data_IF_293917777191
#
_entry.id   IF_293917777191
#
_cell.length_a   1.000
_cell.length_b   1.000
_cell.length_c   1.000
_cell.angle_alpha   90.00
_cell.angle_beta   90.00
_cell.angle_gamma   90.00
#
_symmetry.space_group_name_H-M   'P 1'
#
loop_
_entity.id
_entity.type
_entity.pdbx_description
1 polymer ?
#
# COMPACT_ATOMS: atom_id res chain seq x y z
N UNK A 1 13.17 -4.53 -6.14
CA UNK A 1 14.82 -4.12 -6.73
C UNK A 1 14.92 -2.97 -6.59
N UNK A 2 16.40 -2.41 -6.42
CA UNK A 2 16.48 -0.48 -6.48
C UNK A 2 18.01 -0.85 -6.89
N UNK A 3 18.69 0.41 -7.56
CA UNK A 3 19.88 0.34 -7.75
C UNK A 3 20.74 1.69 -7.57
N UNK A 4 21.66 1.89 -6.71
CA UNK A 4 22.33 3.13 -6.36
C UNK A 4 23.44 3.28 -7.06
N UNK A 5 23.52 4.02 -7.89
CA UNK A 5 24.99 4.80 -8.42
C UNK A 5 25.67 5.57 -7.58
N UNK A 6 26.43 4.61 -6.91
CA UNK A 6 27.81 5.65 -6.17
C UNK A 6 28.22 6.36 -6.48
N UNK A 7 28.69 6.78 -7.69
CA UNK A 7 29.65 7.63 -7.68
C UNK A 7 28.56 9.52 -7.93
N UNK A 8 27.30 9.46 -8.07
CA UNK A 8 26.64 10.49 -8.37
C UNK A 8 25.43 10.31 -6.93
N UNK A 9 25.38 9.21 -6.25
CA UNK A 9 24.53 9.08 -5.13
C UNK A 9 23.41 8.96 -5.68
N UNK A 10 23.12 8.66 -7.09
CA UNK A 10 21.34 8.53 -7.59
C UNK A 10 20.85 6.85 -7.41
N UNK A 11 19.85 7.21 -6.71
CA UNK A 11 18.97 5.79 -6.50
C UNK A 11 18.11 5.52 -7.81
N UNK A 12 17.85 4.65 -8.11
CA UNK A 12 17.55 3.59 -9.13
C UNK A 12 15.95 2.82 -8.32
N UNK A 13 14.64 3.54 -8.50
CA UNK A 13 14.07 3.08 -7.26
C UNK A 13 12.83 1.60 -8.19
N UNK A 14 12.66 2.19 -9.81
CA UNK A 14 11.75 1.48 -10.14
C UNK A 14 10.31 1.67 -9.80
N UNK A 15 9.90 0.89 -9.86
CA UNK A 15 7.67 0.82 -9.74
C UNK A 15 7.75 1.17 -7.63
N UNK A 16 9.02 0.92 -7.04
CA UNK A 16 8.43 1.35 -5.42
C UNK A 16 8.15 2.63 -4.87
N UNK A 17 8.71 3.69 -5.68
CA UNK A 17 7.74 4.80 -5.94
C UNK A 17 7.64 5.31 -7.21
N UNK A 18 6.32 6.12 -7.38
CA UNK A 18 6.33 7.14 -8.65
C UNK A 18 6.47 8.13 -8.92
N UNK A 19 6.16 9.37 -9.87
CA UNK A 19 6.33 10.08 -9.76
C UNK A 19 4.68 10.80 -9.49
N UNK A 20 4.05 10.08 -9.40
CA UNK A 20 2.35 10.93 -9.30
C UNK A 20 1.91 10.15 -8.54
N UNK A 21 0.97 10.12 -8.30
CA UNK A 21 -0.38 9.20 -7.45
C UNK A 21 0.67 7.54 -6.52
N UNK A 22 0.63 6.41 -6.34
CA UNK A 22 0.72 5.66 -5.58
C UNK A 22 1.51 4.76 -6.18
N UNK A 23 2.22 3.87 -5.85
CA UNK A 23 2.87 2.31 -6.61
C UNK A 23 1.59 1.57 -5.94
N UNK A 24 1.43 0.73 -6.94
CA UNK A 24 0.97 -0.76 -6.97
C UNK A 24 1.78 -1.81 -6.76
N UNK A 25 1.43 -2.64 -5.24
CA UNK A 25 1.98 -3.29 -4.86
C UNK A 25 1.74 -4.74 -5.46
N UNK A 26 2.49 -5.93 -6.16
CA UNK A 26 1.68 -7.05 -6.33
C UNK A 26 1.56 -8.12 -4.98
N UNK A 27 0.25 -8.59 -4.59
CA UNK A 27 0.48 -9.37 -3.64
C UNK A 27 0.47 -10.81 -4.30
N UNK A 28 0.42 -11.26 -5.83
CA UNK A 28 0.72 -12.54 -5.93
C UNK A 28 2.30 -12.88 -6.13
N UNK A 29 2.41 -11.94 -6.66
CA UNK A 29 3.97 -12.37 -6.65
C UNK A 29 5.12 -12.27 -5.40
N UNK A 30 4.42 -12.26 -4.38
CA UNK A 30 4.89 -11.79 -2.39
C UNK A 30 5.17 -10.40 -1.82
N UNK A 31 4.50 -9.59 -2.61
CA UNK A 31 4.78 -8.00 -2.42
C UNK A 31 3.99 -7.56 -0.63
N UNK A 32 4.72 -7.23 -0.03
CA UNK A 32 3.71 -7.01 1.15
C UNK A 32 4.42 -5.49 1.94
N UNK A 33 3.32 -5.13 2.88
CA UNK A 33 3.73 -3.78 2.90
C UNK A 33 4.85 -3.40 4.42
N UNK A 34 5.49 -4.74 5.24
CA UNK A 34 6.55 -5.09 5.96
C UNK A 34 8.24 -4.58 4.80
N UNK A 35 7.96 -5.38 4.03
CA UNK A 35 8.81 -4.98 3.23
C UNK A 35 8.64 -3.84 2.73
N UNK A 36 7.74 -3.49 2.16
CA UNK A 36 7.87 -1.84 1.46
C UNK A 36 8.43 -0.69 2.24
N UNK A 37 7.81 -0.94 3.20
CA UNK A 37 8.20 0.02 5.13
C UNK A 37 9.55 -0.07 4.89
N UNK A 38 9.98 -1.59 5.32
CA UNK A 38 11.57 -1.30 5.44
C UNK A 38 12.27 -0.66 4.08
N UNK A 39 12.40 -1.40 3.12
CA UNK A 39 13.14 -0.76 1.80
C UNK A 39 12.73 0.85 1.81
N UNK A 40 11.61 1.70 1.86
CA UNK A 40 11.76 2.95 1.96
C UNK A 40 12.38 3.47 3.06
N UNK A 41 12.48 2.43 4.62
CA UNK A 41 13.55 3.28 5.34
C UNK A 41 15.06 3.33 4.96
N UNK A 42 15.60 2.27 4.54
CA UNK A 42 16.79 1.80 4.11
C UNK A 42 16.91 2.87 2.85
N UNK A 43 16.02 3.55 2.17
CA UNK A 43 16.17 4.38 0.88
C UNK A 43 16.13 6.01 1.83
N UNK A 44 15.83 6.25 2.45
CA UNK A 44 15.24 7.48 3.54
C UNK A 44 17.16 7.29 4.32
N UNK A 45 17.68 6.18 5.06
CA UNK A 45 18.94 5.88 5.06
C UNK A 45 20.58 6.06 4.91
N UNK A 46 20.05 5.76 3.51
CA UNK A 46 20.68 5.97 2.19
C UNK A 46 21.13 7.56 1.76
N UNK A 47 20.15 8.62 2.28
CA UNK A 47 20.29 9.71 1.58
C UNK A 47 20.59 9.67 -0.06
N UNK A 48 19.46 9.34 -1.08
CA UNK A 48 20.39 9.65 -2.15
C UNK A 48 20.31 11.04 -2.74
N UNK A 49 21.01 11.73 -3.58
CA UNK A 49 20.85 13.24 -3.98
C UNK A 49 19.69 12.98 -4.41
N UNK A 50 19.19 11.86 -5.46
CA UNK A 50 18.24 12.07 -6.80
C UNK A 50 17.37 10.25 -6.37
N UNK A 51 16.17 10.75 -6.87
CA UNK A 51 15.28 9.33 -7.07
C UNK A 51 15.24 9.32 -8.63
N UNK A 52 15.28 8.34 -8.84
CA UNK A 52 14.84 7.74 -10.36
C UNK A 52 13.86 6.99 -10.52
N UNK A 53 12.34 7.12 -10.42
CA UNK A 53 11.14 6.22 -10.62
C UNK A 53 11.09 5.75 -12.14
N UNK A 54 10.09 4.22 -12.15
CA UNK A 54 10.25 4.14 -13.59
C UNK A 54 9.07 4.70 -14.15
N UNK A 55 8.21 5.46 -13.47
CA UNK A 55 7.67 6.10 -13.99
C UNK A 55 7.11 7.61 -13.66
N UNK A 56 7.26 8.77 -14.39
CA UNK A 56 6.83 10.24 -13.54
C UNK A 56 8.43 11.00 -14.16
N UNK A 57 8.72 11.69 -13.24
CA UNK A 57 10.10 12.85 -13.38
C UNK A 57 10.83 12.16 -12.59
N UNK A 58 11.83 11.81 -12.81
CA UNK A 58 13.55 12.33 -11.64
C UNK A 58 12.83 13.47 -10.25
N UNK A 59 12.89 12.62 -9.31
CA UNK A 59 12.74 13.50 -8.10
C UNK A 59 14.34 14.11 -7.83
N UNK A 60 14.40 15.26 -7.56
CA UNK A 60 15.36 16.31 -6.56
C UNK A 60 15.39 16.31 -5.30
N UNK A 61 14.20 15.89 -4.56
CA UNK A 61 13.64 16.10 -3.16
C UNK A 61 13.41 14.66 -2.76
N UNK A 62 14.45 13.56 -2.54
CA UNK A 62 14.14 12.14 -1.97
C UNK A 62 13.50 12.53 -0.98
N UNK A 63 14.06 12.56 0.23
CA UNK A 63 13.42 12.63 1.51
C UNK A 63 11.99 13.16 1.45
N UNK A 64 11.50 14.04 0.99
CA UNK A 64 10.16 14.53 0.56
C UNK A 64 9.23 13.72 -0.02
N UNK A 65 9.86 13.14 -0.93
CA UNK A 65 9.36 11.93 -1.23
C UNK A 65 9.24 10.83 -0.68
N UNK A 66 9.50 10.21 -0.34
CA UNK A 66 9.87 9.14 0.75
C UNK A 66 8.64 9.13 1.78
N UNK A 67 8.99 10.24 2.44
CA UNK A 67 8.31 10.97 3.56
C UNK A 67 6.57 10.86 2.92
N UNK A 68 6.76 11.20 1.87
CA UNK A 68 5.15 11.57 1.26
C UNK A 68 4.52 9.97 0.85
N UNK A 69 5.26 9.08 0.64
CA UNK A 69 4.52 7.73 0.48
C UNK A 69 4.62 6.94 1.99
N UNK A 70 5.34 7.11 2.89
CA UNK A 70 5.70 6.82 3.92
C UNK A 70 4.36 7.06 4.66
N UNK A 71 3.78 7.98 4.65
CA UNK A 71 2.73 9.25 4.98
C UNK A 71 1.95 8.28 4.62
N UNK A 72 1.29 8.16 3.28
CA UNK A 72 0.19 8.18 2.47
C UNK A 72 -0.57 6.42 2.56
N UNK A 73 0.89 5.46 2.79
CA UNK A 73 0.74 3.85 3.70
C UNK A 73 0.21 4.02 5.03
N UNK A 74 0.91 4.66 5.87
CA UNK A 74 0.20 4.93 7.13
C UNK A 74 -1.31 5.27 7.04
N UNK A 75 -1.45 6.71 6.47
CA UNK A 75 -2.83 7.18 6.44
C UNK A 75 -4.04 6.21 5.85
N UNK A 76 -3.26 4.86 4.45
CA UNK A 76 -4.28 3.75 4.67
C UNK A 76 -4.79 2.99 5.46
N UNK A 77 -3.69 2.85 6.29
CA UNK A 77 -3.70 1.61 7.54
C UNK A 77 -4.91 2.11 8.32
N UNK A 78 -4.67 3.85 8.99
CA UNK A 78 -5.31 4.49 9.44
C UNK A 78 -6.91 4.21 9.20
N UNK A 79 -6.94 4.58 8.00
CA UNK A 79 -8.56 4.59 7.42
C UNK A 79 -8.93 3.05 7.49
N UNK A 80 -8.42 2.14 7.03
CA UNK A 80 -8.65 0.63 7.35
C UNK A 80 -9.34 0.31 8.72
N UNK A 81 -8.23 1.07 9.42
CA UNK A 81 -8.74 -0.15 11.12
C UNK A 81 -9.77 1.29 11.28
N UNK A 82 -10.43 2.68 10.77
CA UNK A 82 -11.23 3.14 11.04
C UNK A 82 -12.54 2.20 10.49
N UNK A 83 -12.46 1.72 9.50
CA UNK A 83 -13.81 0.65 8.42
C UNK A 83 -13.81 -0.44 9.91
N UNK A 84 -12.96 -1.08 9.91
CA UNK A 84 -13.16 -1.99 11.17
C UNK A 84 -13.51 -1.56 12.24
N UNK A 85 -13.12 -0.58 12.79
CA UNK A 85 -13.78 -0.30 14.15
C UNK A 85 -15.36 0.16 14.05
N UNK A 86 -15.53 0.67 12.91
CA UNK A 86 -16.63 1.21 12.56
C UNK A 86 -17.35 -0.06 12.37
N UNK A 87 -17.60 -1.50 12.03
CA UNK A 87 -17.75 -3.01 12.25
C UNK A 87 -17.64 -3.98 10.65
N UNK A 88 -16.68 -2.90 9.97
CA UNK A 88 -16.34 -3.84 8.36
C UNK A 88 -15.81 -4.74 8.67
N UNK A 89 -16.13 -6.47 8.20
CA UNK A 89 -16.02 -7.56 8.92
C UNK A 89 -15.53 -7.92 7.75
N UNK A 90 -15.95 -7.85 6.01
CA UNK A 90 -15.71 -8.16 4.98
C UNK A 90 -14.38 -7.64 4.17
N UNK A 91 -13.97 -7.97 3.13
CA UNK A 91 -12.96 -7.11 2.08
C UNK A 91 -13.89 -5.77 1.53
N UNK A 92 -15.32 -6.20 1.32
CA UNK A 92 -15.87 -5.79 0.65
C UNK A 92 -16.42 -4.63 1.48
N UNK A 93 -16.75 -4.37 2.50
CA UNK A 93 -17.14 -3.45 3.49
C UNK A 93 -15.53 -2.32 3.50
N UNK A 94 -14.81 -3.35 3.77
CA UNK A 94 -13.34 -2.13 3.86
C UNK A 94 -13.17 -1.17 2.83
N UNK A 95 -13.27 -2.28 1.70
CA UNK A 95 -13.00 -1.16 0.20
C UNK A 95 -13.92 -0.02 0.31
N UNK A 96 -15.33 -0.08 0.30
CA UNK A 96 -16.20 0.00 0.25
C UNK A 96 -16.27 1.52 0.88
N UNK A 97 -15.68 1.48 2.16
CA UNK A 97 -15.50 2.73 3.12
C UNK A 97 -14.00 3.06 2.55
N UNK A 98 -13.12 2.57 2.91
CA UNK A 98 -11.37 2.82 2.29
C UNK A 98 -11.52 3.79 0.84
N UNK A 99 -12.03 3.46 -0.20
CA UNK A 99 -12.17 3.60 -1.52
C UNK A 99 -13.30 4.10 -2.23
N UNK A 100 -14.33 4.91 -0.76
CA UNK A 100 -15.72 5.02 -1.52
C UNK A 100 -15.98 6.52 -2.60
N UNK A 101 -14.75 7.34 -2.75
CA UNK A 101 -14.30 8.46 -3.79
C UNK A 101 -13.87 7.71 -5.02
N UNK A 102 -13.58 6.56 -4.69
CA UNK A 102 -12.88 5.83 -6.39
C UNK A 102 -13.86 5.43 -7.16
N UNK A 103 -13.85 5.21 -8.13
CA UNK A 103 -14.44 4.52 -9.19
C UNK A 103 -14.73 2.81 -9.12
N UNK A 104 -15.13 2.09 -8.99
CA UNK A 104 -15.59 0.99 -8.55
C UNK A 104 -15.03 -0.10 -9.74
N UNK A 105 -14.39 0.67 -10.60
CA UNK A 105 -13.66 -0.46 -11.71
C UNK A 105 -12.34 -0.43 -11.20
N UNK A 106 -11.72 0.35 -10.72
CA UNK A 106 -10.48 0.25 -9.33
C UNK A 106 -10.61 -0.21 -8.02
N UNK A 107 -12.10 -1.04 -8.06
CA UNK A 107 -11.96 -1.79 -6.61
C UNK A 107 -11.13 -3.26 -6.66
N UNK A 108 -11.24 -3.15 -7.60
CA UNK A 108 -10.23 -4.80 -7.72
C UNK A 108 -8.47 -4.47 -7.37
N UNK A 109 -7.92 -3.84 -8.25
CA UNK A 109 -6.64 -3.47 -7.64
C UNK A 109 -6.96 -2.74 -6.23
N UNK A 110 -7.65 -1.99 -5.63
CA UNK A 110 -8.14 -1.37 -4.51
C UNK A 110 -7.91 -2.40 -3.42
N UNK A 111 -8.39 -3.63 -2.98
CA UNK A 111 -8.70 -4.62 -2.76
C UNK A 111 -7.43 -5.37 -2.59
N UNK A 112 -6.51 -5.41 -3.27
CA UNK A 112 -5.57 -6.27 -3.16
C UNK A 112 -4.63 -4.77 -2.25
N UNK A 113 -4.90 -3.74 -2.50
CA UNK A 113 -3.97 -3.08 -1.52
C UNK A 113 -4.46 -3.09 -0.14
N UNK A 114 -5.74 -3.45 -0.22
CA UNK A 114 -6.54 -3.46 1.80
C UNK A 114 -5.90 -4.56 2.21
N UNK A 115 -5.75 -5.99 1.36
CA UNK A 115 -5.23 -7.02 1.85
C UNK A 115 -3.43 -6.74 2.08
N UNK A 116 -2.97 -6.15 1.53
CA UNK A 116 -1.73 -6.18 1.86
C UNK A 116 -1.59 -5.39 3.24
N UNK A 117 -2.35 -4.38 3.51
CA UNK A 117 -2.42 -3.35 4.89
C UNK A 117 -3.15 -4.11 5.79
N UNK A 118 -3.84 -4.94 5.83
CA UNK A 118 -4.75 -5.94 6.81
C UNK A 118 -3.49 -6.81 7.06
N UNK A 119 -2.84 -7.50 6.13
CA UNK A 119 -1.69 -8.46 6.75
C UNK A 119 -0.31 -7.85 7.74
N UNK A 120 0.06 -6.71 7.15
CA UNK A 120 0.88 -5.69 7.35
C UNK A 120 0.57 -5.32 9.21
N UNK A 121 -0.69 -4.88 9.06
CA UNK A 121 -1.35 -4.56 10.74
C UNK A 121 -2.23 -5.79 11.41
N UNK A 122 -2.12 -7.09 11.00
CA UNK A 122 -2.22 -8.65 11.36
C UNK A 122 -0.76 -8.71 12.04
N UNK A 123 0.38 -8.63 11.50
CA UNK A 123 1.44 -8.54 11.66
C UNK A 123 2.09 -8.23 12.83
N UNK A 124 1.26 -6.82 13.47
CA UNK A 124 1.79 -5.91 14.05
C UNK A 124 1.15 -5.96 15.60
N UNK A 125 0.04 -7.28 15.28
CA UNK A 125 -1.39 -6.90 16.30
C UNK A 125 -2.09 -5.59 17.13
N UNK A 126 -1.86 -4.89 15.67
CA UNK A 126 -3.06 -3.74 15.44
C UNK A 126 -4.38 -3.50 15.49
N UNK A 127 -4.28 -5.26 14.61
CA UNK A 127 -6.27 -5.23 14.67
C UNK A 127 -6.63 -5.74 15.42
N UNK A 128 -8.13 -5.02 15.78
CA UNK A 128 -8.81 -5.11 16.71
C UNK A 128 -9.04 -6.61 16.95
N UNK A 129 -9.47 -6.94 18.54
CA UNK A 129 -9.40 -7.99 18.90
C UNK A 129 -10.62 -8.66 18.47
N UNK A 130 -11.77 -8.28 18.00
CA UNK A 130 -12.98 -8.98 17.46
C UNK A 130 -12.75 -9.04 16.11
N UNK A 131 -11.86 -8.88 15.38
CA UNK A 131 -11.86 -8.70 14.16
C UNK A 131 -10.93 -10.20 13.69
N UNK A 132 -12.20 -10.85 12.95
CA UNK A 132 -12.05 -11.84 12.36
C UNK A 132 -11.33 -12.10 11.14
N UNK A 133 -9.76 -12.84 11.01
CA UNK A 133 -9.01 -12.73 10.11
C UNK A 133 -9.58 -14.01 8.84
N UNK A 134 -10.20 -14.89 9.43
CA UNK A 134 -10.86 -16.12 8.72
C UNK A 134 -11.76 -15.36 7.98
N UNK A 135 -12.94 -14.55 8.73
CA UNK A 135 -13.83 -14.15 8.21
C UNK A 135 -13.21 -13.03 6.86
N UNK A 136 -12.22 -12.40 7.11
CA UNK A 136 -11.99 -11.69 5.93
C UNK A 136 -11.14 -11.93 4.88
N UNK A 137 -10.70 -12.96 5.41
CA UNK A 137 -9.95 -13.87 4.16
C UNK A 137 -10.74 -14.88 3.53
N UNK A 138 -12.14 -15.56 3.83
CA UNK A 138 -13.11 -16.14 3.29
C UNK A 138 -13.89 -15.43 1.93
N UNK A 139 -13.97 -14.18 2.64
CA UNK A 139 -15.00 -13.01 1.71
C UNK A 139 -13.74 -12.61 0.27
N UNK A 140 -13.17 -12.62 0.24
CA UNK A 140 -11.95 -12.60 -0.37
C UNK A 140 -12.32 -13.22 -2.26
N UNK A 141 -12.97 -14.80 -2.16
CA UNK A 141 -13.61 -15.05 -3.22
C UNK A 141 -14.64 -14.75 -3.77
N UNK A 142 -15.69 -14.07 -2.77
CA UNK A 142 -16.77 -13.40 -3.04
C UNK A 142 -16.58 -12.03 -3.92
N UNK A 143 -15.72 -11.21 -3.26
CA UNK A 143 -15.34 -10.00 -3.74
C UNK A 143 -15.92 -9.52 -4.83
N UNK A 144 -15.24 -10.21 -5.90
CA UNK A 144 -15.33 -9.84 -7.11
C UNK A 144 -17.14 -10.31 -7.55
N UNK A 145 -17.84 -11.15 -7.76
CA UNK A 145 -18.96 -11.17 -7.77
C UNK A 145 -19.81 -9.82 -6.98
N UNK A 146 -19.25 -9.28 -5.31
CA UNK A 146 -20.16 -8.47 -4.71
C UNK A 146 -20.03 -6.80 -5.54
N UNK A 147 -18.95 -6.83 -6.29
CA UNK A 147 -18.58 -5.45 -7.25
C UNK A 147 -19.28 -5.35 -8.06
N UNK A 148 -19.79 -6.55 -8.69
CA UNK A 148 -20.08 -6.66 -10.01
C UNK A 148 -21.72 -6.92 -10.02
N UNK A 149 -22.24 -6.64 -8.65
CA UNK A 149 -23.79 -6.95 -8.16
C UNK A 149 -24.54 -5.13 -8.30
N UNK A 150 -23.50 -4.27 -7.74
CA UNK A 150 -23.56 -2.76 -7.82
C UNK A 150 -23.31 -1.77 -8.47
#
# INVERSE_FOLDING_TARGET
>A
MSLLHVSTHSLIVGDHCVGQGSALLDITSGGNMSDYFRTTYKFMDLSPHVLIPMHGRVNMWPKHMLCGYLKNRRNRESTILKAIKGGGKTLFDIVEYTYADVDRNLWLPAASNVRLHVDHLAQQDKLPKDFSLENFNSSLAEFAGNVAKI
#
